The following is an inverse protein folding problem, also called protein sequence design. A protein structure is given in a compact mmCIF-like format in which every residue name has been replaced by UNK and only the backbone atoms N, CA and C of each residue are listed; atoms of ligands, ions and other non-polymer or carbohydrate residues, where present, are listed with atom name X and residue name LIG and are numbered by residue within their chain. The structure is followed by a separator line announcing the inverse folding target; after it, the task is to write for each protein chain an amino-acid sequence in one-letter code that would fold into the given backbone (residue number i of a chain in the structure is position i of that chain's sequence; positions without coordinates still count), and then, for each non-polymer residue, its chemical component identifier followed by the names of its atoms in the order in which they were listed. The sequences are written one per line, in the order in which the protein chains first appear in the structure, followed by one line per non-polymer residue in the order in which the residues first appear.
data_IF_683919251489
#
_entry.id   IF_683919251489
#
_cell.length_a   1.000
_cell.length_b   1.000
_cell.length_c   1.000
_cell.angle_alpha   90.00
_cell.angle_beta   90.00
_cell.angle_gamma   90.00
#
_symmetry.space_group_name_H-M   'P 1'
#
loop_
_entity.id
_entity.type
_entity.pdbx_description
1 polymer ?
#
# COMPACT_ATOMS: atom_id res chain seq x y z
N UNK A 1 -1.86 -29.28 32.39
CA UNK A 1 -2.62 -28.64 33.29
C UNK A 1 -2.66 -27.09 32.72
N UNK A 2 -3.70 -26.88 31.40
CA UNK A 2 -4.99 -26.12 31.49
C UNK A 2 -4.14 -24.68 32.53
N UNK A 3 -4.38 -23.70 31.46
CA UNK A 3 -5.28 -22.23 31.97
C UNK A 3 -5.72 -21.75 30.76
N UNK A 4 -6.80 -22.04 30.32
CA UNK A 4 -7.74 -21.37 29.69
C UNK A 4 -7.70 -19.94 30.17
N UNK A 5 -7.19 -18.90 29.04
CA UNK A 5 -7.61 -17.46 29.25
C UNK A 5 -8.79 -17.34 28.15
N UNK A 6 -9.80 -17.41 28.71
CA UNK A 6 -11.08 -16.70 28.41
C UNK A 6 -10.93 -15.04 28.40
N UNK A 7 -10.87 -14.23 27.56
CA UNK A 7 -10.79 -12.74 27.60
C UNK A 7 -11.92 -12.22 27.24
N UNK A 8 -13.19 -12.10 28.04
CA UNK A 8 -14.22 -11.84 27.22
C UNK A 8 -14.33 -10.53 26.38
N UNK A 9 -15.11 -10.82 25.01
CA UNK A 9 -16.00 -9.29 24.56
C UNK A 9 -16.70 -9.05 25.55
N UNK A 10 -16.13 -7.24 26.00
CA UNK A 10 -17.27 -6.28 26.44
C UNK A 10 -17.69 -5.74 25.63
N UNK A 11 -19.67 -5.98 25.46
CA UNK A 11 -20.23 -4.95 24.57
C UNK A 11 -20.38 -4.18 25.54
N UNK A 12 -20.57 -2.75 25.65
CA UNK A 12 -21.28 -1.60 26.48
C UNK A 12 -21.45 -0.61 25.32
N UNK A 13 -22.49 -0.51 24.58
CA UNK A 13 -23.41 0.60 24.22
C UNK A 13 -23.87 1.33 25.51
N UNK A 14 -23.67 2.85 25.32
CA UNK A 14 -24.24 3.73 26.17
C UNK A 14 -25.11 4.19 25.71
N UNK A 15 -26.18 3.85 25.36
CA UNK A 15 -27.62 4.90 25.02
C UNK A 15 -27.69 5.84 25.88
N UNK A 16 -27.84 6.98 25.34
CA UNK A 16 -28.33 8.27 25.79
C UNK A 16 -29.89 8.53 26.39
N UNK A 17 -30.43 8.31 27.23
CA UNK A 17 -31.58 8.65 27.82
C UNK A 17 -31.53 9.92 28.94
N UNK A 18 -32.21 11.15 28.17
CA UNK A 18 -33.18 11.76 28.73
C UNK A 18 -34.64 11.52 29.19
N UNK A 19 -34.78 11.69 30.09
CA UNK A 19 -36.07 11.18 30.76
C UNK A 19 -36.35 11.64 32.40
N UNK A 20 -36.82 12.67 32.77
CA UNK A 20 -37.59 13.07 33.85
C UNK A 20 -38.64 12.07 34.52
N UNK A 21 -38.21 12.04 35.88
CA UNK A 21 -39.29 11.46 36.68
C UNK A 21 -38.90 10.94 37.98
N UNK A 22 -39.57 11.49 39.14
CA UNK A 22 -38.64 11.06 40.52
C UNK A 22 -39.92 9.94 40.91
N UNK A 23 -38.78 8.71 42.42
CA UNK A 23 -39.49 8.21 42.84
C UNK A 23 -39.20 7.55 43.80
N UNK A 24 -39.10 7.75 44.82
CA UNK A 24 -37.99 6.65 45.93
C UNK A 24 -38.75 5.21 46.23
N UNK A 25 -38.16 4.40 46.57
CA UNK A 25 -38.18 2.80 46.24
C UNK A 25 -39.03 1.96 47.33
N UNK A 26 -39.73 0.99 47.12
CA UNK A 26 -39.89 0.53 48.10
C UNK A 26 -39.61 -1.26 47.93
N UNK A 27 -38.70 -1.98 48.58
CA UNK A 27 -37.91 -3.38 47.99
C UNK A 27 -39.03 -4.51 47.76
N UNK A 28 -38.49 -5.33 46.90
CA UNK A 28 -38.66 -6.80 46.48
C UNK A 28 -37.25 -7.77 46.00
N UNK A 29 -37.32 -8.74 46.84
CA UNK A 29 -36.20 -9.61 46.65
C UNK A 29 -35.26 -9.94 45.53
N UNK A 30 -34.45 -9.34 45.30
CA UNK A 30 -34.16 -9.56 43.50
C UNK A 30 -32.90 -11.07 43.39
N UNK A 31 -34.14 -11.99 43.22
CA UNK A 31 -33.56 -13.67 43.33
C UNK A 31 -34.32 -14.05 41.61
N UNK A 32 -34.07 -12.84 40.76
CA UNK A 32 -34.11 -13.42 39.20
C UNK A 32 -33.31 -12.61 38.39
N UNK A 33 -31.83 -12.95 38.41
CA UNK A 33 -31.35 -12.42 37.32
C UNK A 33 -31.64 -13.34 35.84
N UNK A 34 -32.29 -12.57 35.44
CA UNK A 34 -32.41 -12.98 33.85
C UNK A 34 -31.49 -12.44 33.12
N UNK A 35 -30.79 -13.93 32.44
CA UNK A 35 -29.45 -13.16 31.71
C UNK A 35 -30.39 -13.17 30.32
N UNK A 36 -30.64 -11.57 30.72
CA UNK A 36 -31.01 -11.41 28.92
C UNK A 36 -29.21 -11.07 27.93
N UNK A 37 -29.39 -11.99 27.78
CA UNK A 37 -28.69 -12.06 26.44
C UNK A 37 -28.76 -11.09 25.26
N UNK A 38 -28.09 -9.88 25.26
CA UNK A 38 -28.23 -8.94 24.29
C UNK A 38 -27.88 -9.66 22.76
N UNK A 39 -28.96 -9.95 22.26
CA UNK A 39 -28.25 -10.68 20.88
C UNK A 39 -27.05 -9.94 19.86
N UNK A 40 -26.41 -10.69 19.66
CA UNK A 40 -25.36 -10.47 18.48
C UNK A 40 -25.84 -10.32 17.57
N UNK A 41 -25.59 -8.94 17.06
CA UNK A 41 -26.01 -8.67 15.95
C UNK A 41 -25.05 -9.33 14.56
N UNK A 42 -23.91 -9.06 15.03
CA UNK A 42 -23.63 -10.01 14.21
C UNK A 42 -23.90 -11.58 12.88
N UNK A 43 -23.79 -11.59 11.98
CA UNK A 43 -24.24 -13.14 11.44
C UNK A 43 -22.93 -13.49 10.79
N UNK A 44 -22.73 -14.48 10.70
CA UNK A 44 -21.66 -15.00 10.24
C UNK A 44 -22.18 -15.43 8.69
N UNK A 45 -21.04 -15.27 7.77
CA UNK A 45 -20.92 -15.30 6.03
C UNK A 45 -19.66 -16.33 5.62
N UNK A 46 -20.11 -17.34 4.67
CA UNK A 46 -19.41 -18.19 4.34
C UNK A 46 -18.65 -17.42 3.49
N UNK A 47 -19.60 -16.49 2.62
CA UNK A 47 -18.52 -15.72 1.39
C UNK A 47 -18.52 -14.11 1.00
N UNK A 48 -18.00 -13.45 0.39
CA UNK A 48 -17.93 -12.22 0.10
C UNK A 48 -19.36 -11.72 0.18
N UNK A 49 -19.88 -12.39 -1.35
CA UNK A 49 -21.20 -12.60 -1.94
C UNK A 49 -22.23 -12.09 -1.29
N UNK A 50 -22.66 -13.08 -0.23
CA UNK A 50 -23.72 -13.03 0.62
C UNK A 50 -23.32 -12.36 1.88
N UNK A 51 -22.09 -11.57 2.19
CA UNK A 51 -21.86 -11.02 2.77
C UNK A 51 -22.10 -9.40 2.75
N UNK A 52 -22.00 -9.10 1.33
CA UNK A 52 -22.37 -8.32 0.51
C UNK A 52 -23.88 -7.44 0.31
N UNK A 53 -24.56 -9.18 -0.55
CA UNK A 53 -25.82 -8.90 -0.62
C UNK A 53 -26.70 -8.47 0.72
N UNK A 54 -26.10 -9.08 2.11
CA UNK A 54 -26.77 -8.95 3.47
C UNK A 54 -26.75 -7.22 3.88
N UNK A 55 -25.37 -7.02 3.21
CA UNK A 55 -25.45 -5.71 4.00
C UNK A 55 -25.89 -4.72 2.86
N UNK A 56 -25.98 -4.83 1.35
CA UNK A 56 -26.71 -4.04 0.51
C UNK A 56 -25.52 -3.00 -0.05
N UNK A 57 -24.39 -3.44 0.06
CA UNK A 57 -23.12 -2.11 -0.65
C UNK A 57 -21.69 -3.35 -0.34
N UNK A 58 -21.13 -3.03 -1.43
CA UNK A 58 -20.06 -3.55 -2.01
C UNK A 58 -18.48 -3.12 -0.91
N UNK A 59 -17.70 -4.40 -1.02
CA UNK A 59 -16.30 -3.78 -0.06
C UNK A 59 -15.42 -4.70 -1.15
N UNK A 60 -14.54 -3.54 -1.26
CA UNK A 60 -13.15 -4.46 -1.87
C UNK A 60 -11.98 -5.04 -0.95
N UNK A 61 -11.35 -6.25 -1.10
CA UNK A 61 -10.59 -6.62 -0.32
C UNK A 61 -9.49 -7.27 -0.93
N UNK A 62 -8.09 -7.29 -0.32
CA UNK A 62 -7.02 -8.54 -0.81
C UNK A 62 -7.71 -10.10 -0.62
N UNK A 63 -7.62 -10.32 -2.29
CA UNK A 63 -7.56 -12.02 -1.75
C UNK A 63 -6.88 -12.97 -0.23
N UNK A 64 -6.09 -12.82 -0.53
CA UNK A 64 -5.01 -13.01 0.43
C UNK A 64 -4.18 -12.19 1.24
N UNK A 65 -3.71 -12.52 2.48
CA UNK A 65 -2.90 -11.60 3.01
C UNK A 65 -1.68 -12.38 3.65
N UNK A 66 -0.44 -12.07 2.89
CA UNK A 66 1.12 -12.73 2.97
C UNK A 66 0.98 -13.23 5.00
N UNK A 67 0.80 -14.35 5.41
CA UNK A 67 1.16 -14.89 6.66
C UNK A 67 -0.73 -15.26 7.55
N UNK A 68 -1.37 -14.58 6.71
CA UNK A 68 -2.98 -14.70 7.21
C UNK A 68 -3.61 -15.93 6.34
N UNK A 69 -3.27 -17.15 7.04
CA UNK A 69 -3.93 -18.11 6.62
C UNK A 69 -5.42 -18.51 6.26
N UNK A 70 -6.40 -17.79 7.14
CA UNK A 70 -7.54 -17.57 7.05
C UNK A 70 -8.45 -16.77 7.33
N UNK A 71 -9.78 -16.45 7.09
CA UNK A 71 -10.79 -15.56 6.89
C UNK A 71 -11.77 -15.27 7.39
N UNK A 72 -12.41 -15.00 8.44
CA UNK A 72 -13.64 -14.92 9.08
C UNK A 72 -15.15 -13.51 8.30
N UNK A 73 -15.81 -13.93 7.65
CA UNK A 73 -16.39 -12.62 6.98
C UNK A 73 -17.94 -12.61 8.13
N UNK A 74 -18.38 -11.68 8.64
CA UNK A 74 -19.38 -11.31 9.38
C UNK A 74 -19.63 -10.11 9.18
N UNK A 75 -21.61 -10.12 9.11
CA UNK A 75 -22.29 -8.85 8.39
C UNK A 75 -23.26 -8.47 9.71
N UNK A 76 -23.44 -6.83 10.13
CA UNK A 76 -24.69 -6.76 10.37
C UNK A 76 -25.62 -6.28 9.58
N UNK A 77 -26.80 -6.82 9.38
CA UNK A 77 -27.08 -6.22 7.98
C UNK A 77 -27.86 -5.05 7.82
N UNK A 78 -27.52 -4.57 6.76
CA UNK A 78 -27.70 -3.12 5.83
C UNK A 78 -26.86 -2.03 6.83
N UNK A 79 -25.60 -2.74 7.47
CA UNK A 79 -25.02 -1.77 8.50
C UNK A 79 -23.28 -1.56 8.48
N UNK A 80 -22.86 -2.94 8.38
CA UNK A 80 -21.38 -3.16 8.25
C UNK A 80 -21.04 -4.71 7.76
N UNK A 81 -20.14 -4.65 7.05
CA UNK A 81 -19.72 -5.94 6.57
C UNK A 81 -17.72 -5.68 7.50
N UNK A 82 -17.78 -6.70 7.98
CA UNK A 82 -16.63 -7.15 8.89
C UNK A 82 -15.88 -8.02 8.39
N UNK A 83 -14.19 -8.29 8.09
CA UNK A 83 -13.63 -9.08 7.79
C UNK A 83 -12.57 -9.69 8.35
N UNK A 84 -11.92 -10.52 9.13
CA UNK A 84 -11.05 -10.73 9.71
C UNK A 84 -9.98 -11.97 9.21
N UNK A 85 -8.65 -11.33 8.76
CA UNK A 85 -7.84 -12.46 8.59
C UNK A 85 -7.01 -12.68 9.98
N UNK A 86 -6.81 -14.09 9.95
CA UNK A 86 -6.05 -14.74 10.72
C UNK A 86 -4.69 -15.51 10.53
N UNK A 87 -3.45 -15.19 11.38
CA UNK A 87 -2.31 -16.09 11.53
C UNK A 87 -2.46 -17.11 11.91
N UNK A 88 -1.22 -17.50 12.32
CA UNK A 88 -0.95 -19.40 12.83
C UNK A 88 -0.56 -18.67 14.28
N UNK A 89 -0.56 -17.85 14.56
CA UNK A 89 -0.29 -17.19 16.32
C UNK A 89 -1.19 -16.38 16.73
N UNK A 90 -2.60 -16.05 16.18
CA UNK A 90 -3.90 -15.30 16.58
C UNK A 90 -3.73 -14.12 16.38
N UNK A 91 -2.57 -13.53 15.43
CA UNK A 91 -2.86 -12.28 14.87
C UNK A 91 -3.59 -11.88 14.60
N UNK A 92 -4.33 -10.58 13.96
CA UNK A 92 -5.28 -10.34 13.27
C UNK A 92 -5.22 -9.29 12.29
N UNK A 93 -5.68 -9.14 11.67
CA UNK A 93 -5.84 -7.79 10.50
C UNK A 93 -7.13 -7.85 10.46
N UNK A 94 -8.14 -6.86 11.00
CA UNK A 94 -9.91 -6.61 10.37
C UNK A 94 -9.73 -5.41 9.74
N UNK A 95 -10.59 -6.02 8.61
CA UNK A 95 -11.55 -4.70 7.61
C UNK A 95 -12.52 -4.65 8.04
N UNK A 96 -13.19 -3.15 7.89
CA UNK A 96 -14.47 -2.71 7.83
C UNK A 96 -14.61 -1.92 7.27
N UNK A 97 -16.31 -1.99 6.77
CA UNK A 97 -16.87 -0.79 6.00
C UNK A 97 -18.06 -0.93 6.55
N UNK A 98 -18.44 0.27 6.68
CA UNK A 98 -19.99 0.62 7.42
C UNK A 98 -20.90 1.64 7.02
N UNK A 99 -22.48 1.48 6.93
CA UNK A 99 -22.89 3.00 7.11
C UNK A 99 -22.25 3.83 7.30
N UNK A 100 -22.34 5.40 7.23
CA UNK A 100 -22.23 6.74 7.78
C UNK A 100 -20.79 6.59 8.10
N UNK A 101 -20.71 8.10 8.96
CA UNK A 101 -19.43 8.62 9.41
C UNK A 101 -18.70 7.89 10.51
N UNK A 102 -19.37 7.43 11.63
CA UNK A 102 -18.89 6.56 12.67
C UNK A 102 -17.79 5.95 12.50
N UNK A 103 -16.52 6.06 13.65
CA UNK A 103 -15.40 4.94 13.54
C UNK A 103 -16.42 3.52 14.01
N UNK A 104 -15.81 2.88 13.12
CA UNK A 104 -16.67 1.82 12.58
C UNK A 104 -15.66 0.23 13.62
N UNK A 105 -14.18 1.09 13.88
CA UNK A 105 -13.04 0.32 14.60
C UNK A 105 -13.41 -0.55 15.48
N UNK A 106 -14.13 -0.60 16.27
CA UNK A 106 -14.75 -1.27 17.63
C UNK A 106 -13.37 -1.22 18.32
N UNK A 107 -12.34 -0.74 18.41
CA UNK A 107 -11.22 -0.16 19.00
C UNK A 107 -10.95 0.77 19.33
N UNK A 108 -11.05 0.41 20.69
CA UNK A 108 -10.64 1.52 22.06
C UNK A 108 -9.43 1.53 22.50
N UNK A 109 -8.82 1.20 21.97
CA UNK A 109 -6.92 1.63 22.57
C UNK A 109 -6.50 3.05 22.23
N UNK A 110 -5.37 3.23 23.54
CA UNK A 110 -5.07 4.75 23.01
C UNK A 110 -3.34 4.07 22.38
N UNK A 111 -3.02 4.91 21.60
CA UNK A 111 -2.10 4.28 20.67
C UNK A 111 -0.91 6.08 21.24
N UNK A 112 0.29 5.81 21.25
CA UNK A 112 1.10 6.71 21.35
C UNK A 112 1.07 7.67 20.43
N UNK A 113 0.88 7.13 18.89
CA UNK A 113 1.48 7.58 18.04
C UNK A 113 -0.15 7.57 16.93
N UNK A 114 0.21 9.18 16.18
CA UNK A 114 -1.02 9.61 15.59
C UNK A 114 -1.11 10.07 14.92
N UNK A 115 -1.28 10.22 13.63
CA UNK A 115 -0.98 10.66 11.91
C UNK A 115 -2.38 10.76 11.52
N UNK A 116 -2.00 11.97 10.17
CA UNK A 116 -3.15 11.83 9.39
C UNK A 116 -2.33 12.18 8.09
N UNK A 117 -2.91 11.43 7.23
CA UNK A 117 -2.30 11.21 5.80
C UNK A 117 -3.51 11.90 4.60
N UNK A 118 -3.15 12.42 3.52
CA UNK A 118 -4.17 12.60 2.78
C UNK A 118 -3.99 11.49 1.03
N UNK A 119 -5.13 10.40 1.06
CA UNK A 119 -4.59 9.42 -0.14
C UNK A 119 -5.79 9.52 -1.17
N UNK A 120 -5.58 10.32 -2.22
CA UNK A 120 -6.58 10.59 -3.41
C UNK A 120 -7.81 11.41 -2.45
N UNK A 121 -7.28 12.87 -2.37
CA UNK A 121 -8.23 13.72 -1.32
C UNK A 121 -9.40 13.14 -0.30
N UNK A 122 -8.64 11.54 0.25
CA UNK A 122 -9.43 11.13 1.54
C UNK A 122 -8.44 10.94 2.59
N UNK A 123 -8.87 11.84 3.56
CA UNK A 123 -8.08 11.78 5.18
C UNK A 123 -7.79 10.53 5.80
N UNK A 124 -6.96 10.00 5.99
CA UNK A 124 -6.91 8.62 6.34
C UNK A 124 -6.33 8.77 7.86
N UNK A 125 -6.95 8.80 8.94
CA UNK A 125 -6.00 8.58 10.41
C UNK A 125 -5.85 7.55 10.77
N UNK A 126 -3.88 7.55 10.50
CA UNK A 126 -3.41 6.53 11.24
C UNK A 126 -2.49 6.25 12.48
N UNK A 127 -2.96 5.55 13.47
CA UNK A 127 -2.79 5.55 14.91
C UNK A 127 -2.11 3.92 15.06
N UNK A 128 -1.16 4.11 15.99
CA UNK A 128 -0.09 2.73 16.44
C UNK A 128 0.78 3.37 17.68
N UNK A 129 2.37 2.85 17.59
CA UNK A 129 3.08 2.69 18.72
C UNK A 129 4.46 1.90 18.14
N UNK A 130 5.51 2.42 18.49
CA UNK A 130 6.61 1.76 18.29
C UNK A 130 6.77 2.19 16.72
N UNK A 131 6.64 3.34 15.83
CA UNK A 131 6.97 3.24 14.69
C UNK A 131 6.08 2.16 13.77
N UNK A 132 4.75 1.75 14.66
CA UNK A 132 3.78 1.11 13.61
C UNK A 132 2.81 1.62 13.43
N UNK A 133 1.93 0.96 12.67
CA UNK A 133 0.23 1.31 12.44
C UNK A 133 -0.70 0.29 12.91
N UNK A 134 -0.79 0.42 13.70
CA UNK A 134 -2.29 -0.73 14.57
C UNK A 134 -3.34 -0.32 14.02
N UNK A 135 -3.87 0.55 13.53
CA UNK A 135 -5.10 1.61 13.45
C UNK A 135 -5.28 2.27 12.13
N UNK A 136 -6.24 2.10 10.83
CA UNK A 136 -6.38 3.31 10.25
C UNK A 136 -8.09 3.42 10.19
N UNK A 137 -8.53 4.60 10.43
CA UNK A 137 -9.45 4.81 10.20
C UNK A 137 -9.94 6.07 9.33
N UNK A 138 -10.98 5.92 8.59
CA UNK A 138 -11.33 7.22 7.52
C UNK A 138 -12.96 7.35 7.48
N UNK A 139 -13.64 8.24 6.00
CA UNK A 139 -14.65 8.04 5.93
C UNK A 139 -14.88 8.38 4.83
N UNK A 140 -15.34 7.72 3.31
CA UNK A 140 -15.46 8.33 2.16
C UNK A 140 -16.63 7.78 1.71
N UNK A 141 -17.18 8.71 0.67
CA UNK A 141 -18.86 8.45 -0.02
C UNK A 141 -19.83 8.25 0.97
N UNK A 142 -19.96 8.42 2.04
CA UNK A 142 -20.73 8.01 3.21
C UNK A 142 -20.65 7.46 4.17
N UNK A 143 -19.39 5.99 3.69
CA UNK A 143 -19.16 5.36 4.75
C UNK A 143 -17.63 5.61 5.38
N UNK A 144 -18.30 4.67 6.81
CA UNK A 144 -17.02 4.98 7.68
C UNK A 144 -16.20 3.63 7.54
N UNK A 145 -14.72 3.50 7.32
CA UNK A 145 -14.15 2.57 7.22
C UNK A 145 -12.78 2.70 8.49
N UNK A 146 -12.16 1.25 8.59
CA UNK A 146 -11.16 0.75 9.34
C UNK A 146 -10.45 -0.42 8.68
N UNK A 147 -8.90 -0.50 8.97
CA UNK A 147 -8.25 -1.05 9.13
C UNK A 147 -7.58 -1.33 10.34
N UNK A 148 -7.69 -2.83 11.45
CA UNK A 148 -6.52 -2.72 12.44
C UNK A 148 -6.03 -4.12 12.63
N UNK A 149 -4.78 -3.56 12.99
CA UNK A 149 -3.82 -5.20 13.09
C UNK A 149 -3.48 -5.17 14.54
N UNK A 150 -3.55 -6.33 15.18
CA UNK A 150 -2.90 -7.00 16.54
C UNK A 150 -1.36 -6.62 16.55
N UNK A 151 -1.00 -7.56 15.44
CA UNK A 151 0.82 -7.10 15.70
C UNK A 151 1.46 -5.55 15.44
N UNK A 152 0.43 -4.59 14.55
CA UNK A 152 0.88 -3.63 14.34
C UNK A 152 1.76 -3.83 12.36
N UNK A 153 1.66 -3.03 11.50
CA UNK A 153 1.99 -2.87 9.87
C UNK A 153 3.10 -2.21 9.74
N UNK A 154 3.92 -2.13 9.20
CA UNK A 154 4.52 -1.15 8.47
C UNK A 154 3.67 -0.01 7.94
N UNK A 155 3.89 0.98 7.89
CA UNK A 155 3.19 2.54 7.10
C UNK A 155 2.78 2.08 5.89
N UNK A 156 3.69 1.89 4.74
CA UNK A 156 3.19 1.10 3.73
C UNK A 156 2.50 0.06 3.80
N UNK A 157 2.75 -0.88 4.31
CA UNK A 157 1.43 -1.91 4.07
C UNK A 157 0.28 -1.78 4.41
N UNK A 158 0.27 -1.04 5.67
CA UNK A 158 -1.22 -0.13 5.93
C UNK A 158 -2.32 0.44 4.83
N UNK A 159 -1.04 1.77 4.13
CA UNK A 159 -1.51 2.58 2.82
C UNK A 159 -1.53 1.15 1.91
N UNK A 160 -1.34 -0.08 1.88
CA UNK A 160 -1.41 -0.35 0.45
C UNK A 160 -2.98 -1.30 0.47
N UNK A 161 -2.91 -1.83 1.78
CA UNK A 161 -4.67 -2.48 2.38
C UNK A 161 -5.49 -1.37 1.97
N UNK A 162 -5.09 0.51 2.50
CA UNK A 162 -6.00 1.38 2.67
C UNK A 162 -6.81 1.44 0.99
N UNK A 163 -5.49 1.41 0.22
CA UNK A 163 -5.47 1.99 -1.60
C UNK A 163 -6.76 0.32 -1.93
N UNK A 164 -6.13 -0.67 -1.34
CA UNK A 164 -7.45 -1.99 -1.81
C UNK A 164 -8.72 -1.78 -1.03
N UNK A 165 -8.90 -1.52 0.08
CA UNK A 165 -10.40 -1.18 0.80
C UNK A 165 -10.95 -0.23 0.05
N UNK A 166 -10.39 0.74 -0.79
CA UNK A 166 -11.15 2.21 -1.54
C UNK A 166 -11.49 1.59 -2.67
N UNK A 167 -11.11 0.66 -2.98
CA UNK A 167 -11.43 -0.05 -4.33
C UNK A 167 -10.85 1.22 -5.85
N UNK A 168 -9.72 2.25 -5.09
CA UNK A 168 -8.65 2.88 -5.84
C UNK A 168 -7.79 1.75 -6.38
N UNK A 169 -7.53 1.19 -7.48
CA UNK A 169 -6.87 0.31 -7.97
C UNK A 169 -5.68 1.26 -8.94
N UNK A 170 -4.51 1.15 -7.45
CA UNK A 170 -3.28 1.42 -8.16
C UNK A 170 -2.53 0.43 -7.18
N UNK A 171 -2.11 -0.80 -8.49
CA UNK A 171 -1.16 -1.71 -7.45
C UNK A 171 0.12 -1.11 -8.47
N UNK A 172 0.66 -0.54 -6.57
CA UNK A 172 2.40 -0.31 -6.95
C UNK A 172 2.57 -1.16 -5.49
N UNK A 173 3.05 -2.68 -5.46
CA UNK A 173 4.01 -3.07 -4.81
C UNK A 173 4.35 -4.68 -3.74
N UNK A 174 2.71 -5.38 -4.43
CA UNK A 174 2.56 -6.46 -4.02
C UNK A 174 3.87 -7.88 -4.24
N UNK A 175 4.20 -8.54 -2.90
CA UNK A 175 5.20 -9.47 -3.43
C UNK A 175 5.39 -10.57 -4.12
N UNK A 176 6.58 -11.00 -4.77
CA UNK A 176 6.33 -12.17 -5.76
C UNK A 176 6.13 -13.74 -5.55
N UNK A 177 5.98 -14.22 -4.37
CA UNK A 177 5.34 -15.13 -4.01
C UNK A 177 4.64 -15.53 -4.01
N UNK A 178 2.99 -14.72 -4.72
CA UNK A 178 2.21 -15.14 -4.39
C UNK A 178 1.52 -15.53 -6.08
N UNK A 179 2.61 -16.02 -7.01
CA UNK A 179 2.25 -16.32 -7.91
C UNK A 179 2.25 -18.07 -8.20
N UNK A 180 1.64 -18.90 -8.02
CA UNK A 180 1.07 -20.34 -8.06
C UNK A 180 -0.04 -21.11 -8.33
N UNK A 181 -0.31 -21.91 -8.81
CA UNK A 181 -0.48 -22.41 -10.38
C UNK A 181 -2.26 -22.07 -10.50
N UNK A 182 -2.69 -21.15 -10.77
CA UNK A 182 -3.67 -20.92 -10.85
C UNK A 182 -3.85 -20.35 -12.73
N UNK A 183 -4.41 -21.63 -13.78
CA UNK A 183 -5.15 -21.53 -14.56
C UNK A 183 -6.20 -20.26 -14.94
N UNK A 184 -5.63 -18.89 -15.04
CA UNK A 184 -6.27 -17.69 -15.47
C UNK A 184 -5.87 -18.14 -16.96
N UNK A 185 -7.01 -17.62 -17.78
CA UNK A 185 -6.70 -17.24 -19.24
C UNK A 185 -5.76 -16.31 -19.25
N UNK A 186 -4.48 -16.07 -19.69
CA UNK A 186 -3.42 -15.20 -19.77
C UNK A 186 -4.53 -13.96 -20.36
N UNK A 187 -4.85 -13.04 -19.67
CA UNK A 187 -5.32 -11.65 -20.08
C UNK A 187 -3.85 -10.93 -19.53
N UNK A 188 -3.29 -11.22 -20.56
CA UNK A 188 -2.04 -10.44 -20.52
C UNK A 188 -2.18 -8.99 -20.46
N UNK A 189 -1.67 -8.46 -19.62
CA UNK A 189 -2.41 -6.67 -19.03
C UNK A 189 -1.14 -6.06 -19.83
N UNK A 190 -1.30 -5.60 -21.47
CA UNK A 190 -0.68 -4.93 -22.20
C UNK A 190 0.70 -4.35 -21.39
N UNK A 191 1.37 -5.03 -21.90
CA UNK A 191 2.73 -4.31 -21.25
C UNK A 191 3.19 -2.71 -22.02
N UNK A 192 3.09 -1.56 -21.37
CA UNK A 192 2.81 -0.63 -21.36
C UNK A 192 4.29 0.35 -22.65
N UNK A 193 5.11 -1.18 -22.51
CA UNK A 193 6.30 -0.47 -22.53
C UNK A 193 6.22 -1.28 -24.48
N UNK A 194 6.72 -0.39 -25.57
CA UNK A 194 7.60 -0.99 -26.94
C UNK A 194 9.04 -1.04 -26.70
N UNK A 195 8.92 -2.65 -27.29
CA UNK A 195 10.41 -2.68 -27.52
C UNK A 195 10.71 -1.92 -29.16
N UNK A 196 11.79 -1.64 -28.86
CA UNK A 196 12.84 -0.58 -30.09
C UNK A 196 14.27 -1.08 -30.32
N UNK A 197 14.19 -0.84 -31.78
CA UNK A 197 15.06 -1.92 -32.83
C UNK A 197 16.60 -0.72 -32.03
N UNK A 198 16.65 0.23 -32.12
CA UNK A 198 17.67 1.41 -31.70
C UNK A 198 17.46 2.56 -30.96
N UNK A 199 17.89 2.93 -30.45
CA UNK A 199 17.74 4.02 -29.33
C UNK A 199 17.12 5.65 -30.54
N UNK A 200 17.32 5.87 -31.30
CA UNK A 200 16.87 6.39 -32.51
C UNK A 200 14.91 6.04 -32.46
N UNK A 201 14.96 4.77 -32.93
CA UNK A 201 13.72 4.58 -33.32
C UNK A 201 12.86 4.75 -31.57
N UNK A 202 13.58 4.26 -31.20
CA UNK A 202 12.52 5.04 -29.03
C UNK A 202 12.89 6.16 -29.31
N UNK A 203 13.86 7.02 -29.79
CA UNK A 203 13.50 8.76 -29.44
C UNK A 203 12.17 9.08 -30.07
N UNK A 204 12.22 8.31 -31.56
CA UNK A 204 11.43 8.88 -32.35
C UNK A 204 9.85 8.45 -31.70
N UNK A 205 9.51 7.83 -31.39
CA UNK A 205 8.12 7.31 -30.75
C UNK A 205 8.12 7.83 -29.46
N UNK A 206 9.04 8.03 -28.74
CA UNK A 206 8.64 8.99 -27.40
C UNK A 206 8.72 10.44 -27.53
N UNK A 207 9.32 10.89 -28.71
CA UNK A 207 9.12 12.56 -29.15
C UNK A 207 10.02 13.09 -28.58
N UNK A 208 11.05 12.88 -28.21
CA UNK A 208 11.94 13.26 -27.56
C UNK A 208 13.51 12.83 -27.37
N UNK A 209 14.61 13.07 -27.44
CA UNK A 209 15.68 12.20 -27.70
C UNK A 209 16.50 11.99 -26.18
N UNK A 210 16.99 11.37 -26.47
CA UNK A 210 18.01 10.71 -25.28
C UNK A 210 19.52 10.46 -25.45
N UNK A 211 20.85 10.76 -24.75
CA UNK A 211 21.78 10.53 -25.85
C UNK A 211 22.40 9.43 -23.86
N UNK A 212 22.89 8.40 -24.05
CA UNK A 212 23.39 7.50 -22.82
C UNK A 212 24.59 7.14 -23.63
N UNK A 213 25.69 6.71 -21.97
CA UNK A 213 27.39 6.02 -22.59
C UNK A 213 26.92 4.82 -23.26
N UNK A 214 28.15 4.23 -24.15
CA UNK A 214 28.05 3.50 -24.83
C UNK A 214 28.40 2.13 -23.99
N UNK A 215 28.80 1.65 -22.17
CA UNK A 215 28.68 0.93 -21.74
C UNK A 215 28.81 1.84 -19.72
N UNK A 216 27.79 1.04 -19.54
CA UNK A 216 27.49 1.10 -17.59
C UNK A 216 28.26 -0.47 -17.16
N UNK A 217 29.13 -0.11 -16.57
CA UNK A 217 29.92 -1.10 -15.92
C UNK A 217 30.39 -2.33 -17.01
N UNK A 218 31.19 -1.87 -18.02
CA UNK A 218 31.43 -3.09 -18.77
C UNK A 218 30.33 -3.62 -19.82
N UNK A 219 28.78 -3.53 -19.45
CA UNK A 219 27.81 -3.82 -20.05
C UNK A 219 27.49 -2.88 -21.28
N UNK A 220 27.18 -3.33 -22.45
CA UNK A 220 27.39 -3.38 -23.70
C UNK A 220 26.37 -3.33 -24.84
N UNK A 221 25.73 -4.71 -24.02
CA UNK A 221 24.47 -4.82 -24.68
C UNK A 221 22.82 -4.11 -23.72
N UNK A 222 22.55 -3.23 -25.15
CA UNK A 222 21.65 -2.33 -24.84
C UNK A 222 19.84 -2.47 -25.35
N UNK A 223 18.65 -3.00 -24.19
CA UNK A 223 17.48 -2.74 -24.87
C UNK A 223 17.16 -1.31 -24.75
N UNK A 224 15.87 -0.96 -25.57
CA UNK A 224 15.15 0.15 -26.07
C UNK A 224 13.74 -0.02 -25.42
N UNK A 225 13.35 0.81 -24.78
CA UNK A 225 11.80 0.39 -24.38
C UNK A 225 11.14 1.89 -24.18
N UNK A 226 9.76 2.04 -24.64
CA UNK A 226 9.11 3.43 -24.63
C UNK A 226 7.67 2.93 -24.14
N UNK A 227 7.84 4.09 -23.44
CA UNK A 227 6.21 3.29 -22.84
C UNK A 227 5.63 4.69 -23.45
N UNK A 228 4.05 4.50 -24.31
CA UNK A 228 3.62 5.91 -24.85
C UNK A 228 2.32 6.29 -24.23
N UNK A 229 1.64 5.56 -23.61
CA UNK A 229 0.43 5.38 -23.05
C UNK A 229 1.21 6.39 -21.71
N UNK A 230 -0.02 7.10 -20.99
CA UNK A 230 0.03 8.39 -19.67
C UNK A 230 1.70 8.73 -19.11
N UNK A 231 2.23 9.34 -20.04
CA UNK A 231 3.31 10.44 -19.45
C UNK A 231 4.48 10.01 -20.08
N UNK A 232 4.42 9.28 -21.10
CA UNK A 232 5.67 9.20 -22.45
C UNK A 232 7.09 8.83 -21.73
N UNK A 233 7.15 7.76 -21.40
CA UNK A 233 8.50 7.50 -21.18
C UNK A 233 9.38 6.71 -21.72
N UNK A 234 10.99 7.06 -22.19
CA UNK A 234 11.91 6.30 -22.64
C UNK A 234 12.65 5.78 -21.76
N UNK A 235 13.46 4.32 -21.87
CA UNK A 235 14.30 3.47 -21.28
C UNK A 235 15.13 2.66 -22.09
N UNK A 236 16.23 3.33 -21.27
CA UNK A 236 17.62 2.14 -21.80
C UNK A 236 18.26 1.39 -20.68
N UNK A 237 18.12 -0.12 -21.03
CA UNK A 237 18.31 -0.97 -20.34
C UNK A 237 19.84 -1.92 -20.58
N UNK A 238 20.75 -1.86 -19.97
CA UNK A 238 22.70 -2.10 -19.93
C UNK A 238 22.47 -3.67 -19.36
N UNK A 239 22.75 -4.49 -19.90
CA UNK A 239 22.53 -6.28 -19.31
C UNK A 239 23.81 -6.81 -19.88
N UNK A 240 24.45 -7.57 -19.38
CA UNK A 240 25.61 -8.24 -19.18
C UNK A 240 24.79 -9.87 -18.83
N UNK A 241 24.90 -10.18 -20.60
CA UNK A 241 24.17 -11.68 -20.64
C UNK A 241 22.79 -11.34 -20.01
N UNK A 242 21.94 -12.62 -19.12
CA UNK A 242 20.56 -12.08 -18.53
C UNK A 242 20.46 -11.31 -17.78
N UNK A 243 21.60 -10.30 -16.96
CA UNK A 243 21.55 -9.62 -15.93
C UNK A 243 21.36 -8.41 -16.42
N UNK A 244 20.49 -7.46 -15.63
CA UNK A 244 20.29 -6.23 -15.81
C UNK A 244 21.23 -5.70 -14.88
N UNK A 245 22.17 -5.09 -15.53
CA UNK A 245 23.45 -3.99 -15.04
C UNK A 245 22.95 -2.69 -14.39
N UNK A 246 22.16 -2.13 -15.78
CA UNK A 246 22.31 -0.42 -15.47
C UNK A 246 20.40 -0.42 -16.26
N UNK A 247 19.91 0.90 -15.89
CA UNK A 247 18.72 1.53 -16.27
C UNK A 247 19.31 3.03 -16.33
N UNK A 248 18.79 3.55 -17.27
CA UNK A 248 19.04 5.07 -18.43
C UNK A 248 17.07 5.23 -18.13
N UNK A 249 16.40 6.01 -17.47
CA UNK A 249 15.06 6.76 -17.73
C UNK A 249 15.03 8.27 -17.66
N UNK A 250 14.18 8.78 -18.85
CA UNK A 250 13.78 10.03 -19.51
C UNK A 250 12.39 9.82 -19.65
N UNK A 251 11.85 11.06 -18.90
CA UNK A 251 10.06 11.36 -19.00
C UNK A 251 10.35 13.00 -19.13
N UNK A 252 8.75 13.38 -19.70
CA UNK A 252 8.66 14.70 -19.20
C UNK A 252 8.02 14.93 -18.12
N UNK A 253 8.41 15.98 -17.36
CA UNK A 253 7.91 16.38 -15.66
C UNK A 253 8.91 16.13 -14.46
N UNK A 254 8.67 15.93 -13.41
CA UNK A 254 8.93 16.71 -12.68
C UNK A 254 8.87 15.23 -11.67
N UNK A 255 8.69 14.48 -11.16
CA UNK A 255 8.27 13.20 -10.82
C UNK A 255 9.06 12.11 -11.03
N UNK A 256 9.45 11.30 -9.98
CA UNK A 256 10.65 10.27 -10.10
C UNK A 256 9.97 9.33 -10.56
N UNK A 257 10.92 8.72 -12.20
CA UNK A 257 10.42 7.96 -12.50
C UNK A 257 11.49 6.42 -12.51
N UNK A 258 12.48 6.59 -11.66
CA UNK A 258 13.57 5.33 -11.44
C UNK A 258 12.91 3.97 -11.10
N UNK A 259 11.13 4.00 -10.92
CA UNK A 259 10.94 2.73 -10.43
C UNK A 259 11.79 1.86 -9.06
N UNK A 260 12.36 2.62 -8.64
CA UNK A 260 13.17 2.40 -7.29
C UNK A 260 12.97 2.40 -6.06
N UNK A 261 12.03 1.17 -5.36
CA UNK A 261 11.37 1.67 -3.85
C UNK A 261 12.47 1.45 -2.63
N UNK A 262 13.53 1.14 -3.36
CA UNK A 262 14.35 0.80 -1.90
C UNK A 262 14.58 2.11 -1.16
N UNK A 263 15.02 1.30 0.15
CA UNK A 263 15.36 2.62 1.33
C UNK A 263 16.76 2.37 1.04
N UNK A 264 17.64 3.83 0.95
CA UNK A 264 19.17 3.97 1.17
C UNK A 264 19.67 4.43 2.11
N UNK A 265 20.83 4.28 2.89
CA UNK A 265 21.55 4.32 4.02
C UNK A 265 21.74 6.35 3.49
N UNK A 266 22.33 6.48 2.38
CA UNK A 266 23.28 7.42 2.22
C UNK A 266 21.76 8.02 0.95
N UNK A 267 22.12 9.54 0.94
CA UNK A 267 21.61 10.55 0.28
C UNK A 267 22.31 11.82 0.33
N UNK A 268 22.74 12.37 -1.03
CA UNK A 268 23.84 13.08 -1.24
C UNK A 268 23.02 13.85 -2.55
N UNK A 269 23.36 15.25 -2.49
CA UNK A 269 23.02 16.36 -3.65
C UNK A 269 23.96 16.96 -4.10
N UNK A 270 24.24 16.82 -5.26
CA UNK A 270 25.44 16.79 -6.44
C UNK A 270 25.19 17.73 -7.41
N UNK A 271 25.75 18.80 -7.98
CA UNK A 271 25.70 19.44 -9.06
C UNK A 271 26.42 18.62 -10.19
N UNK A 272 25.60 18.19 -11.07
CA UNK A 272 26.22 17.97 -12.31
C UNK A 272 25.78 18.37 -13.78
N UNK A 273 26.96 19.01 -14.16
CA UNK A 273 25.93 19.68 -15.85
C UNK A 273 25.00 20.67 -15.66
N UNK A 274 25.04 21.66 -14.14
CA UNK A 274 24.55 22.50 -13.47
C UNK A 274 23.10 22.01 -13.58
N UNK A 275 22.37 20.64 -13.60
CA UNK A 275 21.66 19.72 -12.72
C UNK A 275 22.01 19.75 -11.17
N UNK A 276 20.91 20.14 -10.70
CA UNK A 276 21.35 19.27 -9.01
C UNK A 276 20.80 17.83 -9.47
N UNK A 277 21.56 16.95 -8.78
CA UNK A 277 21.25 15.58 -8.88
C UNK A 277 21.45 14.94 -7.24
N UNK A 278 20.19 14.37 -7.52
CA UNK A 278 20.18 13.38 -6.05
C UNK A 278 20.54 12.11 -6.09
N UNK A 279 21.76 11.79 -5.52
CA UNK A 279 22.30 10.31 -5.20
C UNK A 279 21.93 9.83 -4.13
N UNK A 280 21.45 8.52 -4.32
CA UNK A 280 20.65 7.50 -3.81
C UNK A 280 21.81 5.92 -3.34
N UNK A 281 22.12 5.78 -2.21
CA UNK A 281 23.47 4.37 -2.40
C UNK A 281 23.38 4.03 -0.64
N UNK A 282 24.04 3.56 -0.70
CA UNK A 282 24.82 2.40 0.74
C UNK A 282 26.19 1.73 0.56
N UNK A 283 26.78 2.11 1.54
CA UNK A 283 28.02 1.69 1.91
C UNK A 283 29.39 2.35 0.69
N UNK A 284 29.30 3.51 0.55
CA UNK A 284 29.72 4.78 -0.55
C UNK A 284 29.71 4.30 -1.65
N UNK A 285 28.70 3.28 -2.17
CA UNK A 285 28.37 2.97 -3.76
C UNK A 285 27.00 3.27 -3.75
N UNK A 286 26.67 4.40 -4.68
CA UNK A 286 25.95 4.64 -5.45
C UNK A 286 25.03 4.11 -6.12
N UNK A 287 23.62 3.94 -5.88
CA UNK A 287 23.04 3.08 -6.67
C UNK A 287 22.24 3.63 -7.88
N UNK A 288 21.81 4.45 -7.13
CA UNK A 288 20.27 5.58 -7.85
C UNK A 288 20.48 7.00 -7.74
N UNK A 289 20.55 7.68 -9.09
CA UNK A 289 20.53 8.71 -9.39
C UNK A 289 19.24 9.60 -9.67
N UNK A 290 18.51 10.73 -9.48
CA UNK A 290 17.71 11.11 -9.92
C UNK A 290 17.97 12.65 -10.00
N UNK A 291 17.03 13.31 -11.17
CA UNK A 291 17.28 15.19 -11.52
C UNK A 291 16.41 15.20 -12.24
N UNK A 292 16.68 16.57 -12.70
CA UNK A 292 15.59 17.24 -13.18
C UNK A 292 16.26 18.28 -14.12
N UNK A 293 15.92 18.19 -15.59
CA UNK A 293 16.63 19.40 -16.47
C UNK A 293 15.73 19.99 -17.52
N UNK A 294 15.26 21.20 -18.03
CA UNK A 294 14.73 21.53 -19.05
C UNK A 294 13.17 20.89 -19.48
N UNK A 295 12.67 20.35 -18.34
CA UNK A 295 11.15 19.92 -17.77
C UNK A 295 11.16 18.22 -17.90
N UNK A 296 12.71 18.22 -17.94
CA UNK A 296 12.19 16.29 -18.05
C UNK A 296 12.91 16.16 -16.82
N UNK A 297 12.69 15.03 -16.31
CA UNK A 297 12.82 14.07 -15.53
C UNK A 297 13.80 13.00 -15.91
N UNK A 298 14.77 12.57 -15.52
CA UNK A 298 15.79 11.29 -15.35
C UNK A 298 15.86 10.49 -14.08
N UNK A 299 16.61 9.66 -14.49
CA UNK A 299 16.76 8.81 -13.72
C UNK A 299 17.93 7.60 -13.85
N UNK A 300 19.10 7.10 -13.57
CA UNK A 300 19.49 6.43 -13.35
C UNK A 300 20.17 5.31 -12.27
N UNK A 301 19.86 4.04 -12.24
CA UNK A 301 19.99 3.00 -11.86
C UNK A 301 20.96 1.81 -11.83
N UNK A 302 21.52 1.62 -11.10
CA UNK A 302 22.88 0.57 -11.19
C UNK A 302 23.10 -0.24 -10.56
N UNK A 303 22.68 -1.47 -10.73
CA UNK A 303 22.40 -2.75 -9.63
C UNK A 303 23.28 -3.61 -8.34
N UNK A 304 24.73 -2.80 -8.63
CA UNK A 304 25.95 -3.62 -7.74
C UNK A 304 26.31 -2.08 -7.08
N UNK A 305 25.93 -0.55 -7.83
CA UNK A 305 25.70 0.33 -6.79
C UNK A 305 27.29 0.89 -8.04
N UNK A 306 27.72 2.40 -8.25
CA UNK A 306 29.01 2.50 -8.37
C UNK A 306 29.91 3.59 -7.63
N UNK A 307 30.66 4.31 -7.01
CA UNK A 307 31.37 5.51 -6.85
C UNK A 307 30.73 6.61 -7.20
N UNK A 308 30.44 7.42 -6.36
CA UNK A 308 29.99 9.15 -6.64
C UNK A 308 30.50 9.65 -7.88
N UNK A 309 31.87 9.36 -8.01
CA UNK A 309 32.80 9.96 -9.00
C UNK A 309 31.90 9.40 -10.49
N UNK A 310 31.92 7.80 -10.07
CA UNK A 310 31.64 7.00 -11.19
C UNK A 310 29.98 7.39 -11.92
N UNK A 311 29.52 7.69 -10.64
CA UNK A 311 27.88 7.97 -10.79
C UNK A 311 27.80 9.16 -11.60
N UNK A 312 28.62 10.34 -10.96
CA UNK A 312 28.91 11.56 -12.03
C UNK A 312 29.19 11.89 -13.40
N UNK A 313 30.12 10.97 -13.48
CA UNK A 313 30.73 10.62 -14.91
C UNK A 313 29.61 9.74 -15.68
N UNK A 314 28.93 9.00 -15.81
CA UNK A 314 27.86 8.38 -16.16
C UNK A 314 27.16 9.48 -16.72
N UNK A 315 26.59 10.16 -15.28
CA UNK A 315 25.32 11.53 -15.48
C UNK A 315 25.87 12.67 -16.51
N UNK A 316 27.24 12.99 -16.83
CA UNK A 316 28.07 13.93 -17.45
C UNK A 316 27.55 13.32 -19.30
N UNK A 317 27.04 11.88 -19.67
CA UNK A 317 27.20 11.26 -20.49
C UNK A 317 25.82 11.30 -20.96
N UNK A 318 25.15 11.41 -19.84
CA UNK A 318 23.09 11.78 -20.88
C UNK A 318 22.53 13.38 -20.80
N UNK A 319 22.36 13.46 -21.96
CA UNK A 319 21.25 14.63 -22.01
C UNK A 319 19.93 14.27 -23.14
#
# INVERSE_FOLDING_TARGET
MKKLLAILMSAAIALSIAACGAGKPTGGNPANKSNVEIPNPFVDCETMEEAQEKAGFDMALPDTIDGYDSRKISVIEKELISVIFVNDKDGQICFRKGVGEKDVSGDFNQYAETEQIDMGGTTITLKGSDGKVNLAVWTKDGYAFSISSTDGLSKVTMTDLVTALNDDVVIIGGDPATWGPGSQPDVEIPNPYTDCDTLADAARKAGFDLTVPNAVNGATDQLYRVMTLDGKMLEVIYQSGEDETARIRKAPGTEDISGDFNEYAQTDKVVIGGAEVTMRGSNDMVCLATWTVDGYTYAVSVANGVSSDGMAALISEIH
#
